data_IF_323641652914
#
_entry.id   IF_323641652914
#
_cell.length_a   1.000
_cell.length_b   1.000
_cell.length_c   1.000
_cell.angle_alpha   90.00
_cell.angle_beta   90.00
_cell.angle_gamma   90.00
#
_symmetry.space_group_name_H-M   'P 1'
#
loop_
_entity.id
_entity.type
_entity.pdbx_description
1 polymer ?
#
# COMPACT_ATOMS: atom_id res chain seq x y z
N UNK A 1 -0.40 0.71 -20.20
CA UNK A 1 -1.05 0.17 -18.73
C UNK A 1 -0.87 1.24 -17.18
N UNK A 2 -2.03 1.54 -16.73
CA UNK A 2 -1.61 2.30 -15.60
C UNK A 2 -1.08 1.89 -14.65
N UNK A 3 -0.31 1.93 -13.73
CA UNK A 3 0.68 1.13 -12.51
C UNK A 3 0.31 1.86 -11.61
N UNK A 4 -0.75 1.26 -10.74
CA UNK A 4 -1.15 1.43 -8.89
C UNK A 4 0.29 0.78 -8.04
N UNK A 5 0.54 1.77 -6.83
CA UNK A 5 0.99 0.82 -5.89
C UNK A 5 0.38 1.08 -5.05
N UNK A 6 0.23 0.05 -4.45
CA UNK A 6 -1.10 -0.47 -2.77
C UNK A 6 -0.07 -1.11 -1.49
N UNK A 7 -0.02 0.31 -0.69
CA UNK A 7 1.21 0.57 0.00
C UNK A 7 0.46 0.05 1.75
N UNK A 8 0.26 -0.74 2.97
CA UNK A 8 0.36 -0.78 3.87
C UNK A 8 0.63 0.41 5.01
N UNK A 9 -0.54 0.97 5.45
CA UNK A 9 -0.62 1.58 6.26
C UNK A 9 0.30 1.24 7.78
N UNK A 10 1.21 1.83 8.51
CA UNK A 10 1.89 1.69 9.50
C UNK A 10 1.02 1.61 10.98
N UNK A 11 1.65 0.48 12.06
CA UNK A 11 1.58 0.65 12.98
C UNK A 11 1.91 2.34 13.93
N UNK A 12 3.37 2.39 13.64
CA UNK A 12 3.88 4.14 14.24
C UNK A 12 3.39 4.87 12.91
N UNK A 13 3.08 5.67 14.06
CA UNK A 13 2.24 6.99 13.42
C UNK A 13 2.93 8.06 14.04
N UNK A 14 2.84 9.67 13.63
CA UNK A 14 3.36 10.75 13.95
C UNK A 14 2.01 11.49 15.08
N UNK A 15 2.19 11.71 16.19
CA UNK A 15 1.61 12.58 17.38
C UNK A 15 0.31 13.02 17.07
N UNK A 16 0.26 13.79 15.90
CA UNK A 16 -0.84 15.13 15.15
C UNK A 16 -1.20 14.30 13.71
N UNK A 17 -2.40 14.99 13.42
CA UNK A 17 -3.06 14.70 12.00
C UNK A 17 -2.43 15.69 11.06
N UNK A 18 -2.79 15.25 9.95
CA UNK A 18 -1.66 15.45 8.62
C UNK A 18 -2.32 14.92 7.29
N UNK A 19 -1.80 14.68 6.35
CA UNK A 19 -1.63 13.88 4.97
C UNK A 19 -0.96 12.76 5.34
N UNK A 20 -1.67 11.47 4.74
CA UNK A 20 -1.87 10.21 5.43
C UNK A 20 0.20 9.64 5.25
N UNK A 21 0.38 9.92 4.11
CA UNK A 21 2.12 9.86 3.81
C UNK A 21 2.51 10.40 5.20
N UNK A 22 2.76 11.34 5.35
CA UNK A 22 3.10 12.16 6.49
C UNK A 22 2.81 11.52 7.97
N UNK A 23 1.99 11.35 7.96
CA UNK A 23 1.17 10.90 9.23
C UNK A 23 1.68 8.93 9.74
N UNK A 24 1.94 8.39 8.44
CA UNK A 24 2.71 7.15 8.64
C UNK A 24 4.19 7.23 8.15
N UNK A 25 5.04 8.88 8.48
CA UNK A 25 5.92 8.42 8.12
C UNK A 25 7.05 8.25 9.51
N UNK A 26 6.77 8.00 10.60
CA UNK A 26 7.54 7.58 11.10
C UNK A 26 8.01 5.86 11.70
N UNK A 27 7.40 5.43 10.15
CA UNK A 27 7.96 3.86 10.02
C UNK A 27 8.44 4.06 8.89
N UNK A 28 9.92 3.67 9.19
CA UNK A 28 11.16 3.28 7.72
C UNK A 28 10.21 2.66 6.89
N UNK A 29 9.68 1.92 7.23
CA UNK A 29 9.56 0.47 6.46
C UNK A 29 8.46 1.18 5.06
N UNK A 30 7.36 1.84 5.59
CA UNK A 30 6.30 3.04 5.14
C UNK A 30 7.14 3.55 4.30
N UNK A 31 8.17 4.63 5.16
CA UNK A 31 8.40 5.69 4.36
C UNK A 31 9.65 5.36 3.22
N UNK A 32 10.56 4.05 2.86
CA UNK A 32 11.11 3.86 2.06
C UNK A 32 10.01 2.71 0.99
N UNK A 33 8.74 2.67 1.55
CA UNK A 33 7.97 2.05 0.80
C UNK A 33 7.30 2.80 -0.35
N UNK A 34 6.61 4.00 0.40
CA UNK A 34 6.39 5.28 -0.59
C UNK A 34 7.22 5.91 -0.94
N UNK A 35 8.29 6.12 -0.56
CA UNK A 35 9.47 6.77 -1.48
C UNK A 35 9.78 5.89 -3.03
N UNK A 36 10.04 4.83 -3.09
CA UNK A 36 10.12 3.45 -4.37
C UNK A 36 8.73 3.75 -5.06
N UNK A 37 7.44 3.65 -4.49
CA UNK A 37 6.10 4.12 -5.06
C UNK A 37 6.05 5.18 -5.72
N UNK A 38 6.46 6.15 -5.07
CA UNK A 38 6.49 7.59 -5.95
C UNK A 38 7.42 7.86 -6.83
N UNK A 39 8.29 6.86 -7.28
CA UNK A 39 9.47 6.57 -8.26
C UNK A 39 9.06 5.74 -9.28
N UNK A 40 8.01 4.68 -9.09
CA UNK A 40 7.91 3.48 -9.93
C UNK A 40 6.50 3.47 -10.22
N UNK A 41 5.05 4.48 -9.67
CA UNK A 41 4.37 4.44 -9.94
C UNK A 41 3.19 5.42 -10.12
N UNK A 42 2.09 5.38 -11.15
CA UNK A 42 1.90 6.42 -11.92
C UNK A 42 0.29 6.78 -10.75
N UNK A 43 0.37 5.92 -9.90
CA UNK A 43 -0.88 6.54 -8.61
C UNK A 43 -0.04 5.50 -7.67
N UNK A 44 -0.45 6.06 -6.33
CA UNK A 44 -0.64 5.49 -5.08
C UNK A 44 -1.30 5.25 -4.23
N UNK A 45 -1.62 4.40 -3.79
CA UNK A 45 -2.63 4.37 -2.39
C UNK A 45 -2.37 3.64 -1.20
N UNK A 46 -2.47 3.77 -0.22
CA UNK A 46 -2.41 3.58 1.08
C UNK A 46 -3.86 2.65 1.65
N UNK A 47 -3.64 1.29 1.76
CA UNK A 47 -4.14 -0.11 2.45
C UNK A 47 -4.21 0.40 4.11
N UNK A 48 -5.31 1.73 4.67
CA UNK A 48 -5.41 1.59 5.62
C UNK A 48 -6.52 0.90 6.53
N UNK A 49 -5.88 0.16 7.69
CA UNK A 49 -6.90 -0.72 8.52
C UNK A 49 -7.81 -0.15 9.46
N UNK A 50 -8.26 1.21 9.70
CA UNK A 50 -9.15 2.34 9.85
C UNK A 50 -10.15 2.99 8.84
N UNK A 51 -9.64 3.31 7.45
CA UNK A 51 -9.94 4.02 6.53
C UNK A 51 -10.10 3.49 5.25
N UNK A 52 -9.72 1.97 4.95
CA UNK A 52 -9.83 1.35 3.79
C UNK A 52 -8.44 1.63 2.69
N UNK A 53 -9.47 2.26 1.54
CA UNK A 53 -8.52 2.77 0.34
C UNK A 53 -8.21 3.87 0.90
N UNK A 54 -6.91 4.84 0.93
CA UNK A 54 -6.73 6.70 1.26
C UNK A 54 -5.50 7.11 -0.06
N UNK A 55 -5.93 8.21 -0.51
CA UNK A 55 -4.68 8.56 -0.97
C UNK A 55 -3.56 9.07 -0.39
N UNK A 56 -1.95 9.73 -0.56
CA UNK A 56 -1.43 9.73 0.36
C UNK A 56 -1.42 11.16 1.12
N UNK A 57 -2.29 12.53 -0.02
CA UNK A 57 -2.40 13.57 0.66
C UNK A 57 -3.32 13.65 1.48
N UNK A 58 -4.75 12.52 1.72
CA UNK A 58 -5.72 12.37 2.60
C UNK A 58 -5.43 12.63 3.69
N UNK A 59 -5.98 14.13 4.63
CA UNK A 59 -5.45 14.22 6.08
C UNK A 59 -6.07 13.14 7.05
N UNK A 60 -5.55 12.59 7.69
CA UNK A 60 -6.10 11.74 8.91
C UNK A 60 -5.63 12.11 10.62
N UNK A 61 -6.05 12.21 11.25
CA UNK A 61 -5.66 12.01 12.32
C UNK A 61 -5.32 10.51 12.99
N UNK A 62 -4.32 10.70 13.89
CA UNK A 62 -3.56 9.47 14.21
C UNK A 62 -5.11 8.29 15.07
N UNK A 63 -4.91 7.13 15.19
CA UNK A 63 -5.48 5.93 15.58
C UNK A 63 -4.80 4.80 16.16
N UNK A 64 -5.59 4.40 16.70
CA UNK A 64 -4.55 2.90 17.17
C UNK A 64 -5.94 2.15 16.90
N UNK A 65 -5.68 1.55 15.68
CA UNK A 65 -6.46 0.34 14.32
C UNK A 65 -5.28 -0.53 13.83
N UNK A 66 -5.86 -1.70 14.21
CA UNK A 66 -4.88 -2.65 13.10
C UNK A 66 -5.80 -4.05 12.25
N UNK A 67 -5.46 -3.78 11.56
CA UNK A 67 -6.75 -5.03 10.73
C UNK A 67 -6.63 -6.59 11.19
N UNK A 68 -5.10 -6.82 12.07
CA UNK A 68 -5.01 -8.33 13.04
C UNK A 68 -6.10 -7.94 13.99
N UNK A 69 -6.59 -6.91 14.74
CA UNK A 69 -7.62 -7.27 15.52
C UNK A 69 -8.83 -6.88 15.26
N UNK A 70 -9.12 -7.02 13.64
CA UNK A 70 -10.80 -6.38 13.74
C UNK A 70 -11.62 -8.63 13.63
N UNK A 71 -12.45 -8.08 13.77
CA UNK A 71 -12.96 -9.94 13.38
C UNK A 71 -13.03 -10.36 12.10
N UNK A 72 -13.12 -11.49 11.85
CA UNK A 72 -13.32 -12.34 10.50
C UNK A 72 -13.99 -11.77 9.42
N UNK A 73 -14.80 -11.21 9.98
CA UNK A 73 -15.79 -10.54 8.81
C UNK A 73 -15.74 -9.33 8.15
N UNK A 74 -15.26 -8.33 9.64
CA UNK A 74 -14.92 -7.49 9.07
C UNK A 74 -14.02 -6.87 8.40
N UNK A 75 -12.83 -7.66 8.49
CA UNK A 75 -11.45 -7.83 7.81
C UNK A 75 -12.17 -8.34 6.04
N UNK A 76 -13.09 -9.63 6.13
CA UNK A 76 -13.44 -9.72 4.64
C UNK A 76 -13.97 -8.43 3.83
N UNK A 77 -15.28 -7.17 4.72
CA UNK A 77 -15.79 -6.62 4.60
C UNK A 77 -14.73 -5.25 4.39
N UNK A 78 -13.85 -5.09 4.91
CA UNK A 78 -12.96 -4.15 4.46
C UNK A 78 -12.71 -4.14 3.04
N UNK A 79 -11.41 -5.76 2.86
CA UNK A 79 -11.17 -6.01 1.65
C UNK A 79 -12.10 -5.68 0.77
N UNK A 80 -13.54 -6.12 0.73
CA UNK A 80 -14.69 -6.08 -0.34
C UNK A 80 -14.60 -4.49 -1.43
N UNK A 81 -14.56 -3.64 0.12
CA UNK A 81 -14.96 -2.42 0.01
C UNK A 81 -13.75 -1.85 -0.95
N UNK A 82 -13.01 -2.08 -0.71
CA UNK A 82 -11.32 -1.64 -1.57
C UNK A 82 -11.52 -2.24 -2.58
N UNK A 83 -11.77 -3.78 -2.85
CA UNK A 83 -11.69 -4.22 -4.38
C UNK A 83 -13.32 -3.56 -4.73
N UNK A 84 -14.28 -2.85 -4.54
CA UNK A 84 -15.47 -1.91 -4.96
C UNK A 84 -15.19 -0.75 -5.55
N UNK A 85 -13.90 -0.14 -4.68
CA UNK A 85 -13.36 1.57 -4.83
C UNK A 85 -12.73 0.94 -6.43
N UNK A 86 -11.47 0.24 -5.99
CA UNK A 86 -10.69 -0.12 -7.34
C UNK A 86 -11.24 -0.22 -8.21
N UNK A 87 -12.26 -1.47 -8.36
CA UNK A 87 -13.35 -1.75 -9.90
C UNK A 87 -13.91 -0.64 -10.62
N UNK A 88 -14.67 0.48 -9.40
CA UNK A 88 -15.42 1.54 -10.33
C UNK A 88 -14.39 2.50 -10.44
N UNK A 89 -13.06 2.62 -10.42
CA UNK A 89 -11.65 3.42 -10.55
C UNK A 89 -11.23 2.90 -11.96
N UNK A 90 -10.58 1.62 -12.15
CA UNK A 90 -10.00 0.97 -13.80
C UNK A 90 -10.85 -0.04 -13.85
N UNK A 91 -10.33 -0.18 -15.66
CA UNK A 91 -10.81 -1.37 -15.71
C UNK A 91 -9.63 -2.33 -15.49
N UNK A 92 -9.78 -3.67 -15.89
CA UNK A 92 -8.89 -4.58 -15.57
C UNK A 92 -7.73 -4.50 -16.98
N UNK A 93 -8.05 -4.18 -17.92
CA UNK A 93 -7.49 -4.49 -19.27
C UNK A 93 -6.09 -2.63 -19.31
N UNK A 94 -6.48 -2.00 -18.65
CA UNK A 94 -6.01 -0.58 -18.32
C UNK A 94 -5.10 -0.87 -16.82
N UNK A 95 -4.74 -1.64 -15.70
CA UNK A 95 -4.49 -0.91 -14.48
C UNK A 95 -3.49 -2.50 -14.41
N UNK A 96 -2.55 -2.53 -13.72
CA UNK A 96 -2.16 -3.27 -12.84
C UNK A 96 -1.43 -2.54 -11.44
N UNK A 97 -2.20 -3.75 -10.94
CA UNK A 97 -1.52 -3.36 -9.18
C UNK A 97 -0.58 -3.85 -8.62
N UNK A 98 0.45 -3.50 -7.85
CA UNK A 98 1.52 -3.57 -7.16
C UNK A 98 1.55 -3.63 -5.79
N UNK A 99 1.35 -4.09 -5.27
CA UNK A 99 1.53 -4.55 -3.86
C UNK A 99 2.83 -4.21 -2.88
N UNK A 100 2.51 -3.41 -1.82
CA UNK A 100 3.66 -2.89 -1.20
C UNK A 100 2.97 -3.52 0.24
N UNK A 101 2.50 -4.43 0.54
CA UNK A 101 1.68 -4.89 1.94
C UNK A 101 1.90 -6.00 1.92
N UNK A 102 1.96 -5.97 3.70
CA UNK A 102 2.12 -7.98 4.51
C UNK A 102 1.05 -8.60 3.80
N UNK A 103 0.96 -10.07 4.52
CA UNK A 103 0.19 -11.23 3.39
C UNK A 103 -1.27 -10.58 3.91
N UNK A 104 -0.83 -10.57 5.27
CA UNK A 104 -2.66 -10.07 6.33
C UNK A 104 -3.68 -9.05 5.23
N UNK A 105 -2.83 -8.09 4.42
CA UNK A 105 -3.36 -6.79 4.26
C UNK A 105 -3.58 -7.47 2.47
N UNK A 106 -2.91 -8.11 1.93
CA UNK A 106 -2.46 -8.34 0.50
C UNK A 106 -3.94 -9.32 0.06
N UNK A 107 -3.40 -10.33 1.07
CA UNK A 107 -4.49 -11.84 0.42
C UNK A 107 -6.03 -11.19 0.49
N UNK A 108 -6.79 -10.68 0.78
CA UNK A 108 -8.21 -10.13 0.89
C UNK A 108 -8.60 -9.42 -0.05
N UNK A 109 -7.61 -8.19 -0.77
CA UNK A 109 -7.89 -7.70 -1.62
C UNK A 109 -7.61 -8.49 -2.79
N UNK A 110 -6.29 -8.85 -2.82
CA UNK A 110 -5.28 -9.75 -3.93
C UNK A 110 -6.68 -10.86 -4.52
N UNK A 111 -6.66 -11.37 -4.14
CA UNK A 111 -7.54 -12.57 -4.38
C UNK A 111 -8.74 -12.31 -5.01
N UNK A 112 -9.28 -11.15 -4.82
CA UNK A 112 -10.42 -10.82 -5.37
C UNK A 112 -10.14 -9.97 -6.81
N UNK A 113 -9.59 -9.01 -6.68
CA UNK A 113 -8.85 -8.45 -7.56
C UNK A 113 -8.66 -9.52 -8.46
N UNK A 114 -7.53 -10.54 -8.54
CA UNK A 114 -7.39 -11.59 -9.19
C UNK A 114 -8.26 -12.51 -10.02
N UNK A 115 -9.51 -12.64 -9.01
CA UNK A 115 -10.71 -13.32 -9.53
C UNK A 115 -11.36 -12.50 -10.33
N UNK A 116 -11.65 -10.94 -10.17
CA UNK A 116 -12.22 -10.18 -11.17
C UNK A 116 -10.80 -9.97 -12.73
N UNK A 117 -10.19 -10.96 -12.44
CA UNK A 117 -9.27 -10.71 -13.48
C UNK A 117 -8.22 -9.63 -13.92
N UNK A 118 -7.93 -8.87 -12.84
CA UNK A 118 -6.50 -8.28 -12.67
C UNK A 118 -4.91 -8.50 -12.58
N UNK A 119 -4.50 -8.05 -12.82
CA UNK A 119 -3.18 -8.27 -12.89
C UNK A 119 -2.57 -7.66 -11.80
N UNK A 120 -2.23 -8.64 -10.51
CA UNK A 120 -1.64 -7.95 -9.43
C UNK A 120 -0.48 -8.74 -9.18
N UNK A 121 0.61 -7.85 -8.72
CA UNK A 121 1.99 -8.16 -8.36
C UNK A 121 2.06 -7.91 -6.97
N UNK A 122 3.21 -8.48 -6.28
CA UNK A 122 3.79 -8.58 -5.12
C UNK A 122 5.60 -8.39 -4.74
N UNK A 123 6.20 -7.13 -5.33
CA UNK A 123 7.90 -7.31 -5.71
C UNK A 123 8.32 -7.88 -4.62
N UNK A 124 7.58 -8.11 -3.08
CA UNK A 124 8.53 -8.12 -1.98
C UNK A 124 8.26 -9.58 -1.38
N UNK A 125 7.79 -10.59 -1.98
CA UNK A 125 7.12 -11.92 -1.75
C UNK A 125 8.18 -12.47 -1.12
N UNK A 126 7.60 -13.55 -0.11
CA UNK A 126 9.09 -13.95 0.26
C UNK A 126 9.88 -13.34 1.23
N UNK A 127 10.27 -12.10 1.01
CA UNK A 127 11.31 -10.96 1.88
C UNK A 127 10.52 -10.74 3.14
N UNK A 128 11.50 -10.91 4.38
CA UNK A 128 11.47 -10.65 5.77
C UNK A 128 11.79 -9.16 5.87
N UNK A 129 10.82 -8.34 7.03
CA UNK A 129 11.08 -6.88 6.85
C UNK A 129 12.52 -5.92 6.54
N UNK A 130 13.69 -6.72 7.56
CA UNK A 130 15.01 -6.24 7.08
C UNK A 130 15.27 -6.50 5.92
N UNK A 131 15.26 -7.40 4.89
CA UNK A 131 15.57 -7.84 3.23
C UNK A 131 15.02 -6.79 2.31
N UNK A 132 13.37 -6.29 2.79
CA UNK A 132 11.94 -5.36 2.43
C UNK A 132 12.94 -4.30 2.48
N UNK A 133 13.73 -4.16 3.83
CA UNK A 133 14.24 -2.39 3.88
C UNK A 133 15.67 -2.40 3.04
N UNK A 134 16.42 -3.73 2.98
CA UNK A 134 17.63 -3.41 1.93
C UNK A 134 17.28 -3.21 0.60
N UNK A 135 16.39 -4.11 0.35
CA UNK A 135 15.73 -3.94 -1.33
C UNK A 135 15.47 -2.38 -1.64
N UNK A 136 14.81 -1.92 -0.71
CA UNK A 136 14.46 -0.43 -1.36
C UNK A 136 15.06 0.44 -1.17
N UNK A 137 16.40 0.20 -0.25
CA UNK A 137 17.72 1.12 -0.06
C UNK A 137 18.42 1.05 -1.10
N UNK A 138 18.85 -0.23 -1.72
CA UNK A 138 19.48 -0.68 -3.19
C UNK A 138 18.52 0.37 -4.23
N UNK A 139 17.59 0.48 -4.66
CA UNK A 139 16.59 0.43 -6.00
C UNK A 139 16.54 1.81 -5.71
N UNK A 140 16.46 2.56 -4.51
CA UNK A 140 16.83 4.19 -4.14
C UNK A 140 18.09 5.03 -4.55
N UNK A 141 18.70 3.95 -3.99
CA UNK A 141 20.61 4.26 -4.45
C UNK A 141 20.35 4.18 -5.85
N UNK A 142 20.00 3.56 -6.39
CA UNK A 142 19.91 3.47 -8.07
C UNK A 142 19.39 4.50 -8.58
N UNK A 143 18.25 4.87 -8.61
CA UNK A 143 17.39 6.00 -9.18
C UNK A 143 18.04 7.51 -8.45
N UNK A 144 19.16 7.80 -7.29
CA UNK A 144 19.97 9.13 -7.44
C UNK A 144 21.26 9.03 -8.25
N UNK A 145 21.44 8.05 -9.05
CA UNK A 145 22.72 7.79 -9.82
C UNK A 145 22.36 8.47 -11.32
N UNK A 146 21.16 8.32 -11.94
CA UNK A 146 20.66 8.50 -13.11
C UNK A 146 20.22 10.36 -13.21
N UNK A 147 20.65 10.89 -12.46
CA UNK A 147 20.43 12.65 -12.60
C UNK A 147 21.68 13.01 -13.23
N UNK A 148 21.67 12.80 -14.72
CA UNK A 148 22.95 13.61 -15.70
C UNK A 148 22.42 15.08 -15.38
#
# INVERSE_FOLDING_TARGET
MKKVGLISCSKKKQDKGGPAHRLYSASTLFSKAYAYAQANYDVIYILSAKHGLIIPEMWIEPYDQMLAKMKSDDRVEWGREIVRVLNLKYSRDEVEFYFHAGMLYRKLVMNKLSFHGYSCFVPLEGLMIGQQLAWYTNRLKGMRQTTF
#
